data_IF_928726171772
#
_entry.id   IF_928726171772
#
_cell.length_a   1.000
_cell.length_b   1.000
_cell.length_c   1.000
_cell.angle_alpha   90.00
_cell.angle_beta   90.00
_cell.angle_gamma   90.00
#
_symmetry.space_group_name_H-M   'P 1'
#
loop_
_entity.id
_entity.type
_entity.pdbx_description
1 polymer ?
#
# COMPACT_ATOMS: atom_id res chain seq x y z
N UNK A 1 -0.44 -43.32 0.43
CA UNK A 1 1.01 -42.75 1.24
C UNK A 1 1.83 -42.96 0.09
N UNK A 2 2.90 -41.77 -0.59
CA UNK A 2 3.93 -41.85 -1.23
C UNK A 2 4.98 -42.43 -0.52
N UNK A 3 5.58 -43.68 -0.54
CA UNK A 3 6.81 -44.34 -0.15
C UNK A 3 7.79 -42.84 -0.42
N UNK A 4 8.59 -42.87 0.48
CA UNK A 4 9.79 -41.76 0.56
C UNK A 4 10.87 -42.42 0.30
N UNK A 5 11.58 -42.28 -1.20
CA UNK A 5 12.23 -42.93 -1.65
C UNK A 5 13.57 -42.41 -1.75
N UNK A 6 13.83 -41.55 -0.67
CA UNK A 6 15.20 -41.06 -0.48
C UNK A 6 16.34 -41.90 -0.23
N UNK A 7 15.96 -42.64 1.02
CA UNK A 7 16.64 -43.98 1.52
C UNK A 7 17.40 -44.64 0.26
N UNK A 8 16.19 -44.90 -1.14
CA UNK A 8 16.77 -45.95 -1.52
C UNK A 8 17.52 -45.80 -2.90
N UNK A 9 17.69 -44.15 -3.00
CA UNK A 9 18.76 -43.44 -3.92
C UNK A 9 20.12 -43.20 -2.81
N UNK A 10 20.49 -42.96 -1.55
CA UNK A 10 21.09 -43.11 -1.09
C UNK A 10 21.97 -44.47 -0.78
N UNK A 11 21.37 -45.35 -0.76
CA UNK A 11 22.05 -47.00 -0.91
C UNK A 11 22.54 -47.56 -2.59
N UNK A 12 21.89 -46.75 -4.11
CA UNK A 12 22.55 -47.23 -4.85
C UNK A 12 23.79 -46.19 -4.83
N UNK A 13 24.01 -44.99 -4.67
CA UNK A 13 25.47 -44.84 -5.07
C UNK A 13 26.62 -45.58 -4.50
N UNK A 14 26.92 -45.74 -5.83
CA UNK A 14 28.77 -46.07 -5.38
C UNK A 14 29.60 -45.55 -5.00
N UNK A 15 30.26 -45.85 -3.55
CA UNK A 15 31.46 -45.91 -2.81
C UNK A 15 32.68 -45.23 -4.17
N UNK A 16 31.89 -44.15 -4.93
CA UNK A 16 33.10 -43.59 -5.94
C UNK A 16 34.51 -42.78 -4.78
N UNK A 17 35.41 -43.62 -4.61
CA UNK A 17 36.76 -43.66 -4.53
C UNK A 17 37.09 -41.91 -5.81
N UNK A 18 37.28 -41.27 -5.14
CA UNK A 18 38.24 -40.04 -5.46
C UNK A 18 38.21 -39.61 -6.86
N UNK A 19 37.06 -38.73 -7.83
CA UNK A 19 36.92 -38.17 -8.77
C UNK A 19 36.53 -37.03 -8.67
N UNK A 20 37.26 -36.17 -7.62
CA UNK A 20 37.08 -34.81 -7.15
C UNK A 20 38.32 -34.22 -7.54
N UNK A 21 38.56 -34.08 -8.64
CA UNK A 21 39.49 -33.26 -9.77
C UNK A 21 39.21 -32.33 -10.60
N UNK A 22 37.50 -32.01 -10.63
CA UNK A 22 36.94 -30.82 -11.44
C UNK A 22 36.31 -29.72 -10.60
N UNK A 23 36.57 -29.23 -9.50
CA UNK A 23 35.77 -27.86 -9.20
C UNK A 23 36.06 -27.18 -10.08
N UNK A 24 34.58 -27.71 -11.09
CA UNK A 24 33.93 -26.20 -11.57
C UNK A 24 33.46 -25.49 -10.82
N UNK A 25 34.46 -25.16 -10.12
CA UNK A 25 34.02 -23.49 -9.73
C UNK A 25 34.34 -22.53 -11.19
N UNK A 26 32.96 -22.49 -11.63
CA UNK A 26 32.18 -21.33 -12.41
C UNK A 26 33.01 -20.00 -11.72
N UNK A 27 34.38 -19.83 -12.31
CA UNK A 27 34.51 -18.62 -11.80
C UNK A 27 33.66 -17.28 -12.58
N UNK A 28 32.08 -17.41 -11.45
CA UNK A 28 31.34 -16.37 -11.48
C UNK A 28 32.71 -14.89 -11.81
N UNK A 29 32.32 -14.27 -12.31
CA UNK A 29 33.28 -12.79 -11.77
C UNK A 29 32.60 -11.80 -10.99
N UNK A 30 33.32 -11.77 -9.56
CA UNK A 30 32.48 -11.58 -8.74
C UNK A 30 31.95 -10.21 -8.61
N UNK A 31 32.27 -9.71 -10.12
CA UNK A 31 31.46 -7.83 -10.22
C UNK A 31 30.00 -8.25 -10.29
N UNK A 32 29.49 -9.54 -10.97
CA UNK A 32 28.17 -9.63 -11.15
C UNK A 32 27.11 -9.93 -10.13
N UNK A 33 27.84 -10.84 -9.40
CA UNK A 33 27.31 -10.98 -8.13
C UNK A 33 27.12 -9.28 -7.26
N UNK A 34 27.95 -8.26 -7.37
CA UNK A 34 27.62 -7.21 -6.87
C UNK A 34 26.41 -6.29 -7.26
N UNK A 35 26.27 -6.20 -8.84
CA UNK A 35 25.18 -5.37 -9.12
C UNK A 35 23.72 -6.54 -9.10
N UNK A 36 23.83 -7.63 -8.66
CA UNK A 36 23.04 -8.50 -8.57
C UNK A 36 22.20 -8.25 -7.16
N UNK A 37 23.21 -8.48 -6.24
CA UNK A 37 23.19 -8.09 -4.89
C UNK A 37 22.80 -6.57 -4.49
N UNK A 38 23.03 -5.56 -5.23
CA UNK A 38 22.58 -4.30 -5.31
C UNK A 38 21.17 -4.23 -5.36
N UNK A 39 20.86 -5.23 -6.72
CA UNK A 39 19.18 -5.29 -6.89
C UNK A 39 18.26 -5.84 -6.03
N UNK A 40 18.97 -6.46 -5.75
CA UNK A 40 17.96 -7.31 -4.10
C UNK A 40 18.05 -6.63 -3.07
N UNK A 41 18.90 -5.82 -2.53
CA UNK A 41 19.05 -4.84 -1.62
C UNK A 41 18.10 -3.98 -1.80
N UNK A 42 17.84 -2.98 -3.10
CA UNK A 42 16.63 -2.35 -3.86
C UNK A 42 15.16 -3.15 -3.48
N UNK A 43 15.36 -3.83 -4.03
CA UNK A 43 13.68 -4.57 -4.24
C UNK A 43 13.62 -5.62 -2.19
N UNK A 44 14.10 -5.29 -1.50
CA UNK A 44 13.86 -5.43 -0.13
C UNK A 44 13.55 -4.23 0.84
N UNK A 45 14.54 -2.76 0.43
CA UNK A 45 14.03 -2.02 0.68
C UNK A 45 12.95 -1.85 0.15
N UNK A 46 12.73 -1.65 -0.64
CA UNK A 46 11.04 -1.58 -1.51
C UNK A 46 9.93 -2.27 -1.17
N UNK A 47 10.36 -3.33 -0.60
CA UNK A 47 9.24 -4.09 0.03
C UNK A 47 9.01 -3.90 1.87
N UNK A 48 9.72 -3.29 2.44
CA UNK A 48 9.75 -2.78 3.72
C UNK A 48 9.07 -1.43 3.55
N UNK A 49 9.45 -0.51 2.39
CA UNK A 49 8.48 0.81 2.40
C UNK A 49 7.70 0.64 2.00
N UNK A 50 7.06 -0.97 1.44
CA UNK A 50 5.32 -1.29 1.16
C UNK A 50 4.85 -1.91 2.28
N UNK A 51 5.41 -2.49 3.32
CA UNK A 51 4.92 -2.76 4.34
C UNK A 51 4.72 -1.60 5.44
N UNK A 52 5.62 -0.68 5.15
CA UNK A 52 5.45 0.53 6.23
C UNK A 52 4.48 1.55 5.56
N UNK A 53 4.04 1.80 3.98
CA UNK A 53 2.56 2.20 4.24
C UNK A 53 1.59 1.44 4.10
N UNK A 54 1.64 0.11 4.52
CA UNK A 54 0.62 -0.55 4.14
C UNK A 54 0.05 -0.69 6.27
N UNK A 55 1.16 -0.22 6.92
CA UNK A 55 0.98 0.18 8.56
C UNK A 55 0.83 1.62 8.22
N UNK A 56 1.34 2.58 7.62
CA UNK A 56 0.26 3.67 7.82
C UNK A 56 -1.53 4.12 7.16
N UNK A 57 -1.52 3.38 6.46
CA UNK A 57 -2.98 3.00 5.39
C UNK A 57 -3.55 2.26 6.74
N UNK A 58 -3.40 1.33 7.18
CA UNK A 58 -4.15 0.73 8.70
C UNK A 58 -4.22 1.88 9.55
N UNK A 59 -3.08 2.87 9.83
CA UNK A 59 -2.87 3.78 11.17
C UNK A 59 -4.16 5.09 10.81
N UNK A 60 -4.05 5.57 9.60
CA UNK A 60 -4.84 6.30 8.57
C UNK A 60 -6.68 6.14 9.11
N UNK A 61 -6.91 4.73 8.67
CA UNK A 61 -7.84 3.84 8.97
C UNK A 61 -8.42 4.11 10.53
N UNK A 62 -7.52 3.65 10.85
CA UNK A 62 -8.10 4.04 12.46
C UNK A 62 -8.25 5.12 13.09
N UNK A 63 -7.73 6.06 12.72
CA UNK A 63 -7.85 7.65 12.75
C UNK A 63 -9.26 8.00 12.36
N UNK A 64 -9.40 7.76 11.01
CA UNK A 64 -10.74 8.18 10.67
C UNK A 64 -11.76 7.26 11.24
N UNK A 65 -11.98 6.36 11.75
CA UNK A 65 -12.73 5.42 12.71
C UNK A 65 -12.99 6.13 13.96
N UNK A 66 -12.29 6.50 14.39
CA UNK A 66 -12.06 7.38 15.61
C UNK A 66 -13.13 8.97 15.33
N UNK A 67 -12.35 9.64 14.58
CA UNK A 67 -12.97 10.92 14.11
C UNK A 67 -14.42 10.55 13.96
N UNK A 68 -14.99 9.65 13.23
CA UNK A 68 -16.17 9.39 12.51
C UNK A 68 -17.49 8.81 14.58
N UNK A 69 -16.77 8.31 15.02
CA UNK A 69 -17.26 8.07 16.30
C UNK A 69 -17.36 8.56 17.32
N UNK A 70 -16.26 9.35 17.29
CA UNK A 70 -16.26 10.07 18.87
C UNK A 70 -17.50 11.64 18.24
N UNK A 71 -18.14 12.34 19.14
CA UNK A 71 -19.13 13.57 19.02
C UNK A 71 -18.87 14.88 18.72
N UNK A 72 -17.33 14.28 19.14
CA UNK A 72 -16.54 15.93 19.14
C UNK A 72 -15.48 15.36 18.84
N UNK A 73 -14.93 14.95 17.77
CA UNK A 73 -13.29 14.76 17.27
C UNK A 73 -11.97 15.48 17.37
N UNK A 74 -11.18 15.29 18.12
CA UNK A 74 -10.36 16.13 19.36
C UNK A 74 -9.76 16.81 17.97
N UNK A 75 -8.66 17.79 18.72
CA UNK A 75 -8.12 19.06 17.31
C UNK A 75 -7.02 18.06 17.05
N UNK A 76 -6.30 17.06 17.99
CA UNK A 76 -5.02 16.49 17.99
C UNK A 76 -5.51 15.15 16.86
N UNK A 77 -6.79 14.82 16.63
CA UNK A 77 -6.59 13.30 15.88
C UNK A 77 -7.01 14.38 14.47
N UNK A 78 -7.58 15.48 14.23
CA UNK A 78 -7.49 15.95 13.08
C UNK A 78 -6.19 16.39 12.11
N UNK A 79 -5.42 16.98 13.13
CA UNK A 79 -4.06 17.03 12.91
C UNK A 79 -2.82 15.88 12.33
N UNK A 80 -3.43 14.85 13.70
CA UNK A 80 -2.43 13.50 12.74
C UNK A 80 -3.57 12.49 11.78
N UNK A 81 -4.74 13.23 10.97
CA UNK A 81 -5.29 12.74 10.03
C UNK A 81 -4.60 13.50 8.72
N UNK A 82 -4.18 14.64 8.85
CA UNK A 82 -3.58 15.37 7.96
C UNK A 82 -1.99 15.07 7.54
N UNK A 83 -1.53 14.83 9.08
CA UNK A 83 -0.24 14.38 9.26
C UNK A 83 0.20 13.16 8.15
N UNK A 84 -1.07 11.57 8.42
CA UNK A 84 -0.97 10.75 8.29
C UNK A 84 -0.58 10.82 6.48
N UNK A 85 -1.85 11.48 6.20
CA UNK A 85 -2.04 12.02 4.60
C UNK A 85 -0.90 12.11 3.78
N UNK A 86 -0.50 12.84 4.84
CA UNK A 86 1.08 13.77 3.60
C UNK A 86 2.20 12.43 3.79
N UNK A 87 2.56 11.83 4.93
CA UNK A 87 3.30 11.10 5.16
C UNK A 87 2.99 9.85 4.17
N UNK A 88 1.74 9.15 3.67
CA UNK A 88 1.47 8.10 2.95
C UNK A 88 1.62 8.64 1.31
N UNK A 89 1.07 9.94 0.92
CA UNK A 89 1.50 10.76 -0.57
C UNK A 89 2.95 10.50 -0.27
N UNK A 90 4.13 11.13 0.68
CA UNK A 90 5.18 11.02 0.35
C UNK A 90 6.26 9.77 0.44
N UNK A 91 5.55 8.70 1.39
CA UNK A 91 5.77 7.38 1.14
C UNK A 91 5.43 6.77 -0.72
N UNK A 92 4.01 7.41 -1.03
CA UNK A 92 3.67 6.52 -2.21
C UNK A 92 4.88 7.69 -3.44
N UNK A 93 5.07 8.35 -3.57
CA UNK A 93 6.18 9.30 -4.08
C UNK A 93 7.62 8.72 -4.29
N UNK A 94 7.65 8.21 -3.09
CA UNK A 94 9.18 7.50 -2.83
C UNK A 94 8.82 6.14 -3.73
N UNK A 95 7.92 5.22 -3.16
CA UNK A 95 7.84 3.93 -4.08
C UNK A 95 7.53 3.91 -5.29
N UNK A 96 6.65 5.20 -5.81
CA UNK A 96 6.87 5.49 -7.58
C UNK A 96 8.26 6.06 -8.03
N UNK A 97 9.60 6.19 -7.28
CA UNK A 97 10.51 6.78 -8.14
C UNK A 97 11.67 5.45 -7.92
N UNK A 98 10.99 4.43 -6.94
CA UNK A 98 11.80 3.68 -6.74
C UNK A 98 11.83 2.51 -7.42
N UNK A 99 10.19 2.44 -8.21
CA UNK A 99 9.54 1.56 -8.62
C UNK A 99 10.47 1.83 -9.95
N UNK A 100 9.87 2.93 -10.40
CA UNK A 100 10.66 3.62 -11.76
C UNK A 100 12.28 3.20 -12.25
N UNK A 101 13.24 3.68 -11.15
CA UNK A 101 14.39 3.38 -11.39
C UNK A 101 14.96 2.17 -10.98
N UNK A 102 14.03 1.14 -10.65
CA UNK A 102 14.01 0.01 -10.61
C UNK A 102 13.39 -0.64 -12.03
N UNK A 103 12.81 -0.56 -12.53
CA UNK A 103 12.55 -0.33 -14.25
C UNK A 103 13.40 0.16 -14.76
N UNK A 104 14.09 1.11 -14.63
CA UNK A 104 15.54 1.46 -15.94
C UNK A 104 16.89 0.50 -15.55
N UNK A 105 16.31 0.13 -14.43
CA UNK A 105 17.76 -0.55 -14.11
C UNK A 105 17.57 -1.94 -14.55
N UNK A 106 16.40 -2.64 -14.82
CA UNK A 106 16.13 -3.75 -15.60
C UNK A 106 16.35 -3.86 -17.61
N UNK A 107 15.95 -2.64 -17.69
CA UNK A 107 16.45 -2.19 -19.17
C UNK A 107 17.71 -1.83 -19.52
N UNK A 108 18.38 -1.22 -19.00
CA UNK A 108 19.95 -0.84 -18.76
C UNK A 108 20.74 -1.96 -18.30
N UNK A 109 20.41 -3.12 -17.34
CA UNK A 109 21.09 -3.63 -16.73
C UNK A 109 21.53 -5.22 -17.94
N UNK A 110 21.37 -5.23 -18.92
CA UNK A 110 21.92 -6.21 -19.75
C UNK A 110 21.89 -7.34 -19.13
N UNK A 111 20.64 -8.36 -18.84
CA UNK A 111 21.16 -9.60 -17.69
C UNK A 111 22.42 -10.03 -18.59
N UNK A 112 23.50 -10.57 -17.80
CA UNK A 112 24.47 -11.76 -17.71
C UNK A 112 23.93 -12.89 -18.33
N UNK A 113 22.73 -13.31 -17.33
CA UNK A 113 21.75 -14.82 -17.55
C UNK A 113 20.38 -14.38 -18.09
N UNK A 114 19.66 -15.28 -18.83
CA UNK A 114 18.64 -15.02 -19.40
C UNK A 114 17.50 -14.97 -17.88
N UNK A 115 18.32 -16.45 -17.32
CA UNK A 115 17.51 -16.43 -15.82
C UNK A 115 17.77 -15.25 -15.06
N UNK A 116 18.80 -14.35 -14.61
CA UNK A 116 18.63 -13.34 -13.86
C UNK A 116 17.47 -12.38 -14.23
N UNK A 117 17.55 -12.18 -15.50
CA UNK A 117 16.80 -11.08 -16.45
C UNK A 117 15.06 -11.27 -15.96
N UNK A 118 14.49 -12.67 -16.20
CA UNK A 118 13.50 -13.23 -15.74
C UNK A 118 13.18 -13.16 -13.93
N UNK A 119 14.34 -12.85 -13.28
CA UNK A 119 13.92 -13.02 -11.69
C UNK A 119 13.63 -11.69 -11.69
N UNK A 120 14.34 -10.49 -12.49
CA UNK A 120 14.60 -9.39 -12.09
C UNK A 120 12.90 -8.46 -12.66
N UNK A 121 12.48 -9.18 -13.38
CA UNK A 121 11.21 -8.60 -14.02
C UNK A 121 9.95 -9.03 -13.23
N UNK A 122 10.01 -10.52 -12.44
CA UNK A 122 9.32 -11.39 -11.94
C UNK A 122 9.67 -10.59 -10.60
N UNK A 123 9.90 -10.27 -9.93
CA UNK A 123 10.53 -9.45 -8.48
C UNK A 123 9.27 -7.94 -8.95
N UNK A 124 9.88 -7.02 -9.78
CA UNK A 124 9.99 -5.85 -9.96
C UNK A 124 8.09 -6.04 -10.41
N UNK A 125 7.72 -6.86 -11.11
CA UNK A 125 5.94 -7.42 -11.60
C UNK A 125 5.33 -7.19 -10.40
N UNK A 126 6.02 -8.13 -9.03
CA UNK A 126 5.24 -8.33 -8.11
C UNK A 126 5.36 -7.03 -7.25
N UNK A 127 6.33 -6.28 -7.08
CA UNK A 127 6.25 -5.42 -6.07
C UNK A 127 5.07 -4.00 -6.92
N UNK A 128 5.28 -3.49 -8.17
CA UNK A 128 4.51 -3.26 -8.68
C UNK A 128 2.59 -3.54 -8.76
N UNK A 129 2.65 -4.78 -8.55
CA UNK A 129 1.08 -5.02 -8.35
C UNK A 129 0.92 -5.13 -7.09
N UNK A 130 1.69 -5.12 -5.65
CA UNK A 130 1.16 -4.92 -4.57
C UNK A 130 1.26 -3.38 -4.53
N UNK A 131 1.92 -2.81 -4.79
CA UNK A 131 2.13 -1.39 -4.81
C UNK A 131 0.29 -0.46 -4.99
N UNK A 132 0.22 -0.86 -6.40
CA UNK A 132 -1.09 -1.07 -6.69
C UNK A 132 -2.17 -1.19 -6.24
N UNK A 133 -2.18 -2.33 -5.27
CA UNK A 133 -3.21 -2.83 -4.67
C UNK A 133 -3.35 -2.09 -2.97
N UNK A 134 -2.18 -1.94 -2.40
CA UNK A 134 -2.18 -0.75 -1.51
C UNK A 134 -2.77 0.78 -1.74
N UNK A 135 -2.49 1.43 -3.19
CA UNK A 135 -3.07 2.75 -3.54
C UNK A 135 -4.43 2.61 -3.57
N UNK A 136 -5.03 1.21 -3.93
CA UNK A 136 -6.68 1.07 -4.51
C UNK A 136 -7.15 1.04 -3.22
N UNK A 137 -6.57 0.44 -2.34
CA UNK A 137 -7.26 -0.03 -0.84
C UNK A 137 -7.17 1.54 0.08
N UNK A 138 -6.20 2.17 -0.07
CA UNK A 138 -5.95 3.84 0.21
C UNK A 138 -7.31 4.74 -0.40
N UNK A 139 -6.99 4.41 -1.27
CA UNK A 139 -8.43 5.44 -2.50
C UNK A 139 -9.88 4.91 -1.85
N UNK A 140 -10.11 3.54 -1.65
CA UNK A 140 -11.49 3.72 -1.39
C UNK A 140 -11.63 3.48 0.54
N UNK A 141 -10.61 3.64 1.08
CA UNK A 141 -10.78 4.16 2.56
C UNK A 141 -11.11 5.71 2.57
N UNK A 142 -10.43 6.27 2.19
CA UNK A 142 -10.77 7.79 1.92
C UNK A 142 -11.92 8.60 1.18
N UNK A 143 -12.34 7.26 0.41
CA UNK A 143 -13.40 7.64 -0.40
C UNK A 143 -14.48 7.28 0.38
N UNK A 144 -14.53 6.41 1.20
CA UNK A 144 -15.58 6.00 1.79
C UNK A 144 -15.77 7.15 3.57
N UNK A 145 -14.38 7.59 3.71
CA UNK A 145 -14.43 8.66 5.00
C UNK A 145 -15.46 9.77 4.17
N UNK A 146 -14.82 9.82 2.90
CA UNK A 146 -15.73 11.08 2.31
C UNK A 146 -16.53 11.14 2.43
N UNK A 147 -17.62 10.05 1.86
CA UNK A 147 -18.83 9.87 1.94
C UNK A 147 -19.16 10.05 3.46
N UNK A 148 -18.82 9.50 4.55
CA UNK A 148 -19.19 9.19 5.86
C UNK A 148 -19.18 10.47 6.60
N UNK A 149 -18.29 11.23 5.89
CA UNK A 149 -17.78 12.75 6.86
C UNK A 149 -18.84 13.45 6.37
N UNK A 150 -19.27 14.05 4.85
CA UNK A 150 -19.96 14.27 4.20
C UNK A 150 -21.84 14.06 4.82
N UNK A 151 -21.96 12.88 4.91
CA UNK A 151 -23.06 12.21 5.16
C UNK A 151 -23.82 12.52 7.22
N UNK A 152 -22.54 12.41 7.77
CA UNK A 152 -22.64 12.61 9.34
C UNK A 152 -23.06 14.92 9.40
N UNK A 153 -21.90 15.36 8.16
CA UNK A 153 -22.66 16.79 8.57
C UNK A 153 -23.90 17.27 7.93
N UNK A 154 -24.50 16.46 6.77
CA UNK A 154 -25.70 16.95 6.54
C UNK A 154 -26.47 16.44 7.37
N UNK A 155 -26.72 15.35 8.32
CA UNK A 155 -27.34 14.84 9.58
C UNK A 155 -27.66 16.16 10.62
N UNK A 156 -26.02 16.37 10.99
CA UNK A 156 -25.71 17.07 11.85
C UNK A 156 -26.83 19.14 11.98
N UNK A 157 -26.40 19.10 10.06
CA UNK A 157 -26.89 20.24 9.72
C UNK A 157 -28.63 20.37 9.54
N UNK A 158 -29.56 19.05 9.40
CA UNK A 158 -30.65 18.39 9.35
C UNK A 158 -31.19 18.78 10.98
N UNK A 159 -30.48 18.12 11.90
CA UNK A 159 -30.50 18.15 13.30
C UNK A 159 -30.71 19.65 14.12
N UNK A 160 -29.60 20.53 13.61
CA UNK A 160 -29.86 21.79 13.93
C UNK A 160 -30.57 22.65 13.10
N UNK A 161 -31.85 22.22 12.44
CA UNK A 161 -32.49 22.67 11.31
C UNK A 161 -33.66 22.49 12.40
N UNK A 162 -34.18 21.18 12.80
CA UNK A 162 -35.08 20.41 13.54
C UNK A 162 -35.13 21.09 15.08
N UNK A 163 -33.99 21.24 15.44
CA UNK A 163 -34.12 22.29 16.79
C UNK A 163 -34.75 23.72 17.22
N UNK A 164 -33.92 24.30 15.73
CA UNK A 164 -34.35 25.47 15.44
C UNK A 164 -35.70 25.68 15.15
N UNK A 165 -36.20 25.04 13.86
CA UNK A 165 -37.75 25.17 14.37
C UNK A 165 -38.60 24.77 15.27
N UNK A 166 -38.27 23.81 15.80
CA UNK A 166 -38.78 23.33 17.23
C UNK A 166 -38.90 24.23 18.21
N UNK A 167 -37.62 24.99 18.13
CA UNK A 167 -37.57 26.16 19.36
C UNK A 167 -38.06 27.23 18.87
N UNK A 168 -38.38 27.50 17.54
CA UNK A 168 -38.79 29.28 17.03
C UNK A 168 -40.31 28.97 16.80
N UNK A 169 -41.07 27.68 16.90
CA UNK A 169 -42.27 27.84 16.76
C UNK A 169 -42.64 27.37 14.78
N UNK A 170 -41.59 27.51 14.60
CA UNK A 170 -41.92 27.97 12.49
C UNK A 170 -41.85 26.48 11.69
N UNK A 171 -43.32 25.64 12.14
CA UNK A 171 -44.07 25.05 11.13
C UNK A 171 -44.61 25.82 9.85
N UNK A 172 -44.03 26.86 9.10
CA UNK A 172 -44.09 27.68 7.98
C UNK A 172 -43.95 27.57 6.55
N UNK A 173 -44.40 27.02 6.19
CA UNK A 173 -44.17 26.78 4.12
C UNK A 173 -42.90 27.52 3.87
N UNK A 174 -42.66 28.41 4.29
CA UNK A 174 -41.36 29.80 3.40
C UNK A 174 -40.17 29.12 3.93
N UNK A 175 -39.49 28.22 5.14
CA UNK A 175 -38.51 28.39 4.87
C UNK A 175 -37.74 27.34 3.68
N UNK A 176 -38.31 26.17 2.86
CA UNK A 176 -37.76 25.14 2.40
C UNK A 176 -37.30 25.48 0.82
N UNK A 177 -36.90 26.65 0.61
CA UNK A 177 -36.02 27.77 -0.44
C UNK A 177 -34.55 27.85 0.25
N UNK A 178 -34.53 28.14 1.82
CA UNK A 178 -33.45 28.45 1.92
C UNK A 178 -32.64 26.94 2.36
N UNK A 179 -33.47 26.24 2.93
CA UNK A 179 -33.11 24.64 3.17
C UNK A 179 -32.27 24.29 1.77
N UNK A 180 -33.08 24.75 0.64
CA UNK A 180 -32.09 23.67 -0.61
C UNK A 180 -31.29 24.63 -1.27
N UNK A 181 -31.09 25.60 -0.67
CA UNK A 181 -29.48 26.58 -1.35
C UNK A 181 -28.77 26.08 -0.33
N UNK A 182 -28.77 26.12 1.33
CA UNK A 182 -27.82 25.39 2.06
C UNK A 182 -27.57 24.19 1.52
N UNK A 183 -28.32 23.65 1.57
CA UNK A 183 -27.70 21.92 0.94
C UNK A 183 -27.04 21.89 -0.40
N UNK A 184 -27.40 22.70 -0.96
CA UNK A 184 -26.81 22.99 -2.72
C UNK A 184 -24.98 23.45 -2.30
N UNK A 185 -25.35 23.96 -1.49
CA UNK A 185 -23.51 24.87 -0.96
C UNK A 185 -22.94 24.02 0.11
N UNK A 186 -23.61 23.05 0.41
CA UNK A 186 -22.26 21.92 1.73
C UNK A 186 -22.63 20.48 0.09
N UNK A 187 -22.95 20.30 -0.81
CA UNK A 187 -22.93 19.22 -1.50
C UNK A 187 -22.04 20.10 -3.17
N UNK A 188 -21.20 21.12 -2.96
CA UNK A 188 -20.60 21.55 -4.09
C UNK A 188 -19.04 21.79 -3.29
#
# INVERSE_FOLDING_TARGET
MMKDRLAELQDQAPETQSFLGAESTRNVPDDEDASTNAFFAKVDRMSEDLAGLEILVNRLQDIQQNVLTDLQPKEGDKKELHRLRSDILSCCQRLSRDLKDLEKSIEEGGAANQTEAKIRVTLNTTLHTRFLELMKKCNEEQAKYGDLSRDRIIRQADICECVSQVSLGLMGTGERQWAKLKRAKIMS
#
